data_IF_377917928332
#
_entry.id   IF_377917928332
#
_cell.length_a   1.000
_cell.length_b   1.000
_cell.length_c   1.000
_cell.angle_alpha   90.00
_cell.angle_beta   90.00
_cell.angle_gamma   90.00
#
_symmetry.space_group_name_H-M   'P 1'
#
loop_
_entity.id
_entity.type
_entity.pdbx_description
1 polymer ?
#
# COMPACT_ATOMS: atom_id res chain seq x y z
N UNK A 1 29.83 -4.93 3.83
CA UNK A 1 28.21 -5.70 2.83
C UNK A 1 26.81 -5.00 3.20
N UNK A 2 26.43 -4.92 2.42
CA UNK A 2 25.34 -4.00 1.40
C UNK A 2 24.15 -4.90 2.15
N UNK A 3 23.32 -4.11 3.16
CA UNK A 3 21.97 -4.98 3.73
C UNK A 3 21.30 -5.91 2.70
N UNK A 4 21.14 -7.10 3.39
CA UNK A 4 20.28 -7.82 2.19
C UNK A 4 18.58 -7.57 2.73
N UNK A 5 17.59 -6.96 1.48
CA UNK A 5 16.70 -6.82 1.59
C UNK A 5 15.40 -7.08 0.76
N UNK A 6 14.40 -7.74 1.37
CA UNK A 6 13.30 -8.28 0.17
C UNK A 6 12.88 -7.36 0.47
N UNK A 7 11.61 -7.17 -0.87
CA UNK A 7 10.90 -6.00 -1.26
C UNK A 7 9.62 -6.32 -2.10
N UNK A 8 8.68 -5.87 -1.17
CA UNK A 8 7.32 -6.09 -1.49
C UNK A 8 6.81 -4.77 -2.16
N UNK A 9 6.41 -4.75 -3.83
CA UNK A 9 5.65 -3.46 -3.95
C UNK A 9 4.02 -3.45 -3.89
N UNK A 10 3.49 -2.29 -3.28
CA UNK A 10 2.03 -1.51 -3.78
C UNK A 10 2.08 -1.24 -4.68
N UNK A 11 1.93 -2.09 -6.04
CA UNK A 11 1.67 -1.46 -7.40
C UNK A 11 0.32 -0.64 -7.51
N UNK A 12 -0.97 -0.88 -6.57
CA UNK A 12 -2.35 -0.31 -7.07
C UNK A 12 -2.33 1.25 -7.32
N UNK A 13 -1.71 2.40 -6.13
CA UNK A 13 -0.90 3.59 -6.63
C UNK A 13 -0.21 3.80 -7.30
N UNK A 14 1.24 3.03 -8.19
CA UNK A 14 1.52 3.59 -9.51
C UNK A 14 0.51 3.15 -10.84
N UNK A 15 -0.25 1.72 -10.72
CA UNK A 15 -0.81 1.64 -11.61
C UNK A 15 -1.97 3.00 -11.79
N UNK A 16 -2.60 3.41 -10.93
CA UNK A 16 -3.61 4.15 -10.45
C UNK A 16 -2.89 5.54 -11.18
N UNK A 17 -2.35 5.88 -10.98
CA UNK A 17 -1.76 7.45 -11.04
C UNK A 17 -1.33 7.17 -12.74
N UNK A 18 -0.42 6.06 -13.37
CA UNK A 18 -0.29 5.95 -14.50
C UNK A 18 -1.68 6.12 -15.73
N UNK A 19 -2.71 5.16 -15.27
CA UNK A 19 -3.97 5.26 -15.57
C UNK A 19 -3.90 6.65 -16.01
N UNK A 20 -4.23 7.57 -15.08
CA UNK A 20 -4.72 8.66 -14.92
C UNK A 20 -4.18 9.80 -15.56
N UNK A 21 -2.51 9.51 -15.83
CA UNK A 21 -1.76 10.59 -16.39
C UNK A 21 -1.37 10.08 -17.90
N UNK A 22 -2.08 9.25 -18.45
CA UNK A 22 -1.63 8.99 -19.78
C UNK A 22 -3.01 8.96 -20.64
N UNK A 23 -2.61 9.11 -22.25
CA UNK A 23 -3.56 9.53 -23.45
C UNK A 23 -3.73 8.05 -23.88
N UNK A 24 -2.56 7.06 -24.31
CA UNK A 24 -2.42 5.52 -24.36
C UNK A 24 -2.08 4.99 -23.55
N UNK A 25 -2.88 3.86 -23.74
CA UNK A 25 -2.30 2.14 -23.39
C UNK A 25 -0.95 2.08 -23.51
N UNK A 26 0.06 2.66 -24.27
CA UNK A 26 1.35 2.17 -24.43
C UNK A 26 1.87 3.44 -23.36
N UNK A 27 1.67 4.52 -23.45
CA UNK A 27 2.48 5.20 -22.42
C UNK A 27 2.20 4.83 -20.63
N UNK A 28 0.47 4.67 -20.76
CA UNK A 28 -0.02 3.75 -19.65
C UNK A 28 1.55 2.65 -19.08
N UNK A 29 1.46 1.79 -19.76
CA UNK A 29 2.15 0.66 -19.79
C UNK A 29 3.48 1.23 -19.08
N UNK A 30 4.29 2.11 -19.86
CA UNK A 30 5.87 2.46 -19.90
C UNK A 30 5.89 3.31 -18.83
N UNK A 31 4.74 4.07 -18.14
CA UNK A 31 4.97 5.01 -17.10
C UNK A 31 5.04 3.72 -15.58
N UNK A 32 4.24 3.20 -15.79
CA UNK A 32 4.23 1.81 -14.97
C UNK A 32 5.49 1.15 -15.01
N UNK A 33 5.36 0.58 -15.20
CA UNK A 33 7.19 -0.18 -15.51
C UNK A 33 8.38 0.95 -15.51
N UNK A 34 8.28 1.90 -15.55
CA UNK A 34 9.34 2.87 -15.46
C UNK A 34 9.67 3.18 -14.08
N UNK A 35 8.08 3.62 -13.15
CA UNK A 35 7.97 3.58 -11.56
C UNK A 35 8.46 2.67 -10.84
N UNK A 36 7.96 1.50 -11.59
CA UNK A 36 9.17 0.30 -11.13
C UNK A 36 9.75 -0.27 -10.78
N UNK A 37 10.49 0.06 -12.33
CA UNK A 37 12.06 -0.17 -12.04
C UNK A 37 12.87 0.91 -11.54
N UNK A 38 12.32 2.25 -11.34
CA UNK A 38 13.05 3.33 -10.65
C UNK A 38 13.34 3.30 -9.31
N UNK A 39 12.20 2.40 -8.54
CA UNK A 39 12.29 2.05 -7.59
C UNK A 39 12.94 1.12 -6.97
N UNK A 40 13.27 -0.21 -8.14
CA UNK A 40 14.12 -0.84 -7.83
C UNK A 40 14.96 -0.84 -8.12
N UNK A 41 15.68 0.50 -8.72
CA UNK A 41 17.46 0.70 -8.99
C UNK A 41 17.70 1.71 -8.11
N UNK A 42 16.33 2.39 -7.37
CA UNK A 42 16.95 3.54 -6.48
C UNK A 42 17.45 2.27 -5.09
N UNK A 43 16.88 1.33 -4.82
CA UNK A 43 16.80 0.20 -3.83
C UNK A 43 17.88 -0.77 -3.63
N UNK A 44 18.34 -0.94 -4.83
CA UNK A 44 19.33 -1.91 -5.26
C UNK A 44 20.55 -1.25 -5.08
N UNK A 45 20.70 0.38 -5.52
CA UNK A 45 21.72 1.08 -5.08
C UNK A 45 22.43 1.49 -3.78
N UNK A 46 21.55 0.96 -3.14
CA UNK A 46 21.49 0.91 -1.41
C UNK A 46 21.77 -0.23 -0.70
N UNK A 47 20.92 -1.24 -1.58
CA UNK A 47 21.03 -2.61 -0.72
C UNK A 47 21.19 -3.34 -1.90
N UNK A 48 21.53 -4.88 -0.80
CA UNK A 48 20.96 -6.15 -1.91
C UNK A 48 19.71 -6.79 -1.80
N UNK A 49 19.13 -6.65 -2.81
CA UNK A 49 17.62 -7.17 -3.01
C UNK A 49 17.91 -8.79 -3.31
N UNK A 50 17.25 -9.74 -2.48
CA UNK A 50 17.60 -10.64 -2.34
C UNK A 50 16.09 -11.27 -2.82
N UNK A 51 15.34 -10.34 -3.05
CA UNK A 51 14.35 -10.90 -3.71
C UNK A 51 13.12 -9.95 -3.46
N UNK A 52 12.07 -9.96 -5.15
CA UNK A 52 11.29 -8.54 -4.68
C UNK A 52 9.70 -9.30 -5.13
N UNK A 53 8.22 -9.34 -4.73
CA UNK A 53 7.18 -9.21 -4.95
C UNK A 53 6.28 -8.15 -5.71
N UNK A 54 5.75 -7.77 -6.77
CA UNK A 54 4.66 -6.75 -6.98
C UNK A 54 3.42 -7.31 -6.68
N UNK A 55 2.60 -6.72 -6.19
CA UNK A 55 0.81 -6.62 -5.21
C UNK A 55 0.14 -5.63 -6.11
N UNK A 56 -0.92 -6.14 -6.90
CA UNK A 56 -1.56 -5.34 -7.62
C UNK A 56 -2.96 -5.82 -7.59
N UNK A 57 -4.13 -5.17 -7.35
CA UNK A 57 -5.51 -5.36 -7.83
C UNK A 57 -6.47 -6.45 -6.79
N UNK A 58 -7.29 -6.34 -6.18
CA UNK A 58 -8.23 -7.07 -5.72
C UNK A 58 -9.01 -7.22 -6.46
N UNK A 59 -10.08 -8.70 -5.96
CA UNK A 59 -11.52 -8.47 -6.42
C UNK A 59 -12.60 -8.80 -5.39
N UNK A 60 -13.65 -8.34 -5.41
CA UNK A 60 -14.24 -8.34 -3.90
C UNK A 60 -13.52 -7.63 -2.55
N UNK A 61 -14.36 -7.60 -1.35
CA UNK A 61 -13.58 -6.85 -0.30
C UNK A 61 -14.50 -7.44 1.00
N UNK A 62 -14.33 -8.29 1.65
CA UNK A 62 -14.99 -8.78 2.87
C UNK A 62 -15.74 -7.58 3.42
N UNK A 63 -15.23 -6.27 3.71
CA UNK A 63 -15.55 -5.14 4.27
C UNK A 63 -16.74 -4.73 3.74
N UNK A 64 -17.04 -5.19 2.18
CA UNK A 64 -18.25 -4.70 1.95
C UNK A 64 -19.57 -5.53 2.34
N UNK A 65 -19.42 -6.56 3.28
CA UNK A 65 -19.97 -7.11 3.51
C UNK A 65 -20.52 -7.18 5.14
N UNK A 66 -19.16 -6.77 5.71
CA UNK A 66 -19.67 -6.00 7.22
C UNK A 66 -20.50 -4.68 7.34
N UNK A 67 -19.65 -3.74 6.44
CA UNK A 67 -20.79 -2.66 5.97
C UNK A 67 -20.73 -1.90 4.32
N UNK A 68 -22.32 -1.78 4.46
CA UNK A 68 -22.90 -0.74 3.06
C UNK A 68 -21.63 0.27 2.75
N UNK A 69 -21.59 1.03 3.75
CA UNK A 69 -20.64 2.44 3.97
C UNK A 69 -19.30 2.21 3.30
N UNK A 70 -18.97 0.75 3.52
CA UNK A 70 -16.93 1.09 3.21
C UNK A 70 -16.55 1.67 1.74
N UNK A 71 -16.13 2.77 1.63
CA UNK A 71 -15.56 3.11 0.24
C UNK A 71 -17.28 3.28 -0.37
N UNK A 72 -17.88 3.86 0.06
CA UNK A 72 -19.18 4.01 -0.81
C UNK A 72 -19.35 5.34 -1.54
N UNK A 73 -18.38 6.25 -1.06
CA UNK A 73 -17.77 7.70 -1.40
C UNK A 73 -17.24 7.36 -3.34
N UNK A 74 -16.97 6.34 -2.83
CA UNK A 74 -15.67 5.46 -4.56
C UNK A 74 -17.07 5.22 -5.43
N UNK A 75 -18.48 5.03 -5.37
CA UNK A 75 -18.91 4.29 -5.90
C UNK A 75 -19.31 4.92 -7.55
N UNK A 76 -19.84 6.41 -7.57
CA UNK A 76 -19.71 7.25 -8.62
C UNK A 76 -18.68 7.86 -9.65
N UNK A 77 -17.32 7.20 -8.82
CA UNK A 77 -16.51 7.47 -9.51
C UNK A 77 -15.68 6.97 -10.61
N UNK A 78 -15.52 8.01 -11.60
CA UNK A 78 -14.92 7.65 -12.98
C UNK A 78 -13.59 6.29 -13.02
N UNK A 79 -13.96 5.14 -13.24
CA UNK A 79 -13.17 4.13 -13.27
C UNK A 79 -11.80 4.89 -14.55
N UNK A 80 -10.51 4.95 -14.81
CA UNK A 80 -10.08 5.23 -15.57
C UNK A 80 -9.87 4.21 -16.67
N UNK A 81 -9.80 5.13 -17.82
CA UNK A 81 -10.05 4.02 -19.00
C UNK A 81 -8.56 2.84 -18.97
N UNK A 82 -7.59 3.04 -18.58
CA UNK A 82 -6.35 2.02 -18.75
C UNK A 82 -6.05 1.04 -17.95
N UNK A 83 -7.08 1.34 -16.87
CA UNK A 83 -6.76 0.94 -15.36
C UNK A 83 -7.14 -1.01 -15.56
N UNK A 84 -8.00 -1.60 -15.60
CA UNK A 84 -7.78 -2.88 -16.23
C UNK A 84 -7.14 -3.34 -16.76
N UNK A 85 -6.35 -2.66 -17.92
CA UNK A 85 -5.30 -3.06 -18.40
C UNK A 85 -4.36 -2.89 -17.95
N UNK A 86 -4.01 -2.24 -17.12
CA UNK A 86 -2.75 -2.00 -16.52
C UNK A 86 -2.42 -3.15 -15.12
N UNK A 87 -4.10 -3.41 -15.08
CA UNK A 87 -3.62 -4.48 -13.62
C UNK A 87 -3.66 -6.00 -14.69
N UNK A 88 -3.84 -5.84 -16.11
CA UNK A 88 -3.44 -7.46 -16.61
C UNK A 88 -2.28 -7.23 -17.05
N UNK A 89 -1.54 -5.89 -17.25
CA UNK A 89 0.00 -6.32 -17.87
C UNK A 89 0.85 -6.53 -16.52
N UNK A 90 0.25 -5.66 -15.50
CA UNK A 90 1.29 -6.13 -13.83
C UNK A 90 1.00 -7.57 -13.55
N UNK A 91 0.17 -8.04 -13.99
CA UNK A 91 0.36 -9.65 -13.43
C UNK A 91 1.17 -10.64 -15.12
N UNK A 92 0.81 -9.84 -16.35
CA UNK A 92 1.83 -10.78 -17.26
C UNK A 92 3.33 -10.85 -17.39
N UNK A 93 3.82 -9.16 -16.95
CA UNK A 93 5.11 -8.71 -16.97
C UNK A 93 5.71 -8.52 -16.01
N UNK A 94 5.05 -8.64 -14.35
CA UNK A 94 5.38 -8.39 -13.39
C UNK A 94 4.98 -10.11 -12.22
N UNK A 95 4.53 -10.30 -12.82
CA UNK A 95 4.02 -11.82 -11.83
C UNK A 95 3.38 -10.86 -10.92
N UNK A 96 2.50 -9.76 -10.72
CA UNK A 96 2.04 -8.99 -9.73
C UNK A 96 1.11 -10.22 -9.06
N UNK A 97 1.02 -10.24 -7.83
CA UNK A 97 0.13 -11.23 -7.06
C UNK A 97 -0.97 -10.85 -6.42
N UNK A 98 -1.84 -11.22 -6.43
CA UNK A 98 -3.34 -10.20 -6.26
C UNK A 98 -4.18 -11.62 -5.52
N UNK A 99 -5.55 -11.18 -5.28
CA UNK A 99 -5.98 -11.71 -4.13
C UNK A 99 -7.81 -11.32 -4.30
N UNK A 100 -8.18 -12.28 -4.12
CA UNK A 100 -10.34 -12.05 -3.97
C UNK A 100 -10.59 -12.21 -2.50
N UNK A 101 -11.38 -11.31 -2.55
CA UNK A 101 -12.51 -11.14 -0.92
C UNK A 101 -11.32 -10.12 -0.05
N UNK A 102 -9.90 -9.91 -0.11
CA UNK A 102 -9.55 -9.11 0.66
C UNK A 102 -8.71 -8.14 0.03
N UNK A 103 -8.25 -6.86 0.14
CA UNK A 103 -7.24 -5.54 -0.23
C UNK A 103 -5.89 -6.34 -0.35
N UNK A 104 -5.33 -5.44 -1.41
CA UNK A 104 -3.74 -5.39 -1.85
C UNK A 104 -2.88 -5.36 -0.61
N UNK A 105 -3.36 -4.45 0.46
CA UNK A 105 -2.56 -4.25 1.71
C UNK A 105 -2.36 -5.20 2.99
N UNK A 106 -3.75 -6.13 2.51
CA UNK A 106 -4.21 -7.06 3.73
C UNK A 106 -3.04 -8.61 3.11
N UNK A 107 -3.15 -8.42 1.49
CA UNK A 107 -1.87 -9.32 0.79
C UNK A 107 -0.52 -9.23 1.40
N UNK A 108 -0.02 -8.28 0.96
CA UNK A 108 1.15 -7.33 1.49
C UNK A 108 1.72 -7.37 3.26
N UNK A 109 0.24 -7.10 3.78
CA UNK A 109 0.42 -7.54 5.35
C UNK A 109 0.70 -8.98 5.36
N UNK A 110 0.55 -9.81 5.22
CA UNK A 110 0.61 -11.24 5.10
C UNK A 110 1.78 -11.70 4.57
N UNK A 111 1.97 -11.33 3.68
CA UNK A 111 3.66 -11.34 2.99
C UNK A 111 4.72 -11.04 3.52
N UNK A 112 4.36 -9.88 4.28
CA UNK A 112 5.29 -9.24 5.50
C UNK A 112 5.33 -9.67 6.49
N UNK A 113 4.69 -10.19 6.91
CA UNK A 113 4.18 -11.20 8.34
C UNK A 113 5.14 -12.60 8.01
N UNK A 114 4.62 -13.22 6.90
CA UNK A 114 5.90 -14.32 6.28
C UNK A 114 7.24 -13.77 6.81
N UNK A 115 8.10 -12.75 6.20
CA UNK A 115 8.79 -12.98 5.27
C UNK A 115 9.57 -12.41 7.14
N UNK A 116 8.80 -12.16 7.56
CA UNK A 116 9.85 -11.07 8.58
C UNK A 116 10.00 -12.09 9.80
N UNK A 117 8.79 -12.81 9.77
CA UNK A 117 9.65 -14.33 10.65
C UNK A 117 10.43 -15.44 10.42
N UNK A 118 10.77 -15.08 8.83
CA UNK A 118 11.61 -15.94 8.42
C UNK A 118 13.05 -15.15 8.60
N UNK A 119 12.84 -14.28 9.58
CA UNK A 119 14.46 -13.32 9.44
C UNK A 119 14.69 -12.30 8.83
N UNK A 120 13.98 -12.14 7.77
CA UNK A 120 14.11 -11.26 6.57
C UNK A 120 14.10 -9.98 7.09
N UNK A 121 15.06 -8.99 6.11
CA UNK A 121 14.47 -7.46 6.37
C UNK A 121 13.31 -7.21 5.10
N UNK A 122 12.46 -6.68 5.70
CA UNK A 122 11.60 -6.40 4.38
C UNK A 122 11.16 -4.71 4.64
N UNK A 123 11.08 -4.54 3.12
CA UNK A 123 10.72 -3.13 2.56
C UNK A 123 9.51 -2.93 2.07
N UNK A 124 8.68 -2.20 2.45
CA UNK A 124 7.72 -2.55 1.89
C UNK A 124 7.04 -0.78 1.12
N UNK A 125 7.08 -1.03 -0.26
CA UNK A 125 6.79 0.45 -1.02
C UNK A 125 5.72 0.33 -1.31
N UNK A 126 5.09 1.83 -0.40
CA UNK A 126 3.81 2.25 -0.78
C UNK A 126 4.02 3.74 -0.64
N UNK A 127 2.95 4.15 -0.68
CA UNK A 127 2.71 5.63 -0.32
C UNK A 127 1.03 5.44 0.58
N UNK A 128 0.76 4.51 0.80
CA UNK A 128 -0.67 4.36 1.57
C UNK A 128 -0.27 4.18 3.02
N UNK A 129 -0.73 5.57 3.94
CA UNK A 129 -0.80 5.14 5.43
C UNK A 129 -1.47 4.27 6.18
N UNK A 130 -1.91 2.90 5.55
CA UNK A 130 -2.60 2.02 6.60
C UNK A 130 -1.60 1.10 6.59
N UNK A 131 -0.41 1.19 5.70
CA UNK A 131 1.04 0.63 5.99
C UNK A 131 1.44 1.23 7.76
N UNK A 132 1.31 2.15 8.19
CA UNK A 132 1.60 2.71 9.21
C UNK A 132 0.85 2.06 10.43
N UNK A 133 0.21 0.95 10.47
CA UNK A 133 -0.29 -0.01 11.38
C UNK A 133 0.84 -1.27 11.30
N UNK A 134 1.62 -1.33 10.80
CA UNK A 134 2.67 -2.40 11.18
C UNK A 134 4.41 -2.12 11.51
N UNK A 135 5.40 -2.78 12.42
CA UNK A 135 6.43 -2.77 12.59
C UNK A 135 7.19 -2.83 11.52
N UNK A 136 7.22 -1.86 10.40
CA UNK A 136 7.61 -2.37 9.28
C UNK A 136 8.47 -0.84 8.81
N UNK A 137 9.79 -0.91 7.88
CA UNK A 137 10.11 -0.25 7.03
C UNK A 137 9.18 0.04 5.64
N UNK A 138 8.87 1.42 5.39
CA UNK A 138 8.05 1.88 4.12
C UNK A 138 9.30 2.71 2.87
N UNK A 139 9.14 2.37 2.27
CA UNK A 139 10.00 3.71 1.23
C UNK A 139 8.28 4.32 0.21
N UNK A 140 8.33 5.76 0.89
CA UNK A 140 7.40 6.07 -0.11
C UNK A 140 8.15 6.74 -0.99
N UNK A 141 7.83 6.02 -2.01
CA UNK A 141 8.60 6.56 -3.43
C UNK A 141 7.98 7.57 -4.01
N UNK A 142 6.74 8.58 -3.74
CA UNK A 142 6.92 9.79 -3.92
C UNK A 142 7.44 10.63 -3.51
N UNK A 143 7.86 10.46 -1.93
CA UNK A 143 8.27 11.53 -0.97
C UNK A 143 9.81 11.35 -1.03
N UNK A 144 10.08 9.98 -1.54
CA UNK A 144 11.60 9.28 -1.69
C UNK A 144 12.07 9.41 -0.06
N UNK A 145 11.40 9.03 0.64
CA UNK A 145 11.99 8.96 1.67
C UNK A 145 11.70 7.70 2.60
N UNK A 146 12.26 7.20 3.64
CA UNK A 146 11.91 5.63 4.32
C UNK A 146 11.26 6.04 5.62
N UNK A 147 10.21 5.36 5.57
CA UNK A 147 9.32 5.62 6.94
C UNK A 147 10.01 4.27 8.17
N UNK A 148 10.60 4.08 9.27
CA UNK A 148 10.34 3.04 10.08
C UNK A 148 9.41 2.63 11.55
N UNK A 149 8.82 2.07 11.25
CA UNK A 149 7.75 1.83 12.16
C UNK A 149 7.93 1.17 13.28
N UNK A 150 8.63 1.46 14.43
CA UNK A 150 8.89 0.79 15.73
C UNK A 150 7.28 0.48 16.08
N UNK A 151 7.07 -1.34 16.88
CA UNK A 151 5.80 -1.68 17.59
C UNK A 151 5.29 -0.55 18.01
N UNK A 152 5.60 0.37 18.48
CA UNK A 152 4.70 1.45 19.56
C UNK A 152 4.23 2.09 18.90
N UNK A 153 4.84 2.73 17.38
CA UNK A 153 4.39 3.73 16.29
C UNK A 153 3.13 3.12 15.96
N UNK A 154 3.42 1.83 15.12
CA UNK A 154 2.41 0.82 14.48
C UNK A 154 1.25 0.26 15.30
N UNK A 155 1.79 0.56 16.96
CA UNK A 155 0.22 0.47 17.64
C UNK A 155 -0.60 1.36 17.82
N UNK A 156 0.24 2.87 17.81
CA UNK A 156 -0.76 4.13 17.74
C UNK A 156 -1.32 4.24 17.01
N UNK A 157 -0.36 3.97 15.49
CA UNK A 157 -0.97 4.43 14.11
C UNK A 157 -2.60 3.96 14.13
N UNK A 158 -2.63 2.41 14.62
CA UNK A 158 -3.64 1.68 14.98
C UNK A 158 -4.96 2.29 15.60
N UNK A 159 -4.55 2.26 16.88
CA UNK A 159 -5.54 2.75 17.86
C UNK A 159 -6.08 4.74 17.29
N UNK A 160 -5.15 5.24 16.64
CA UNK A 160 -5.40 6.43 16.36
C UNK A 160 -6.58 6.55 15.01
N UNK A 161 -6.25 5.65 13.72
CA UNK A 161 -7.46 4.85 13.12
C UNK A 161 -8.58 5.03 13.53
N UNK A 162 -8.70 3.82 14.33
CA UNK A 162 -9.91 3.48 15.50
C UNK A 162 -10.77 4.74 16.09
N UNK A 163 -9.95 5.80 16.48
CA UNK A 163 -10.59 6.57 17.32
C UNK A 163 -11.29 7.96 15.97
N UNK A 164 -10.41 8.31 15.20
CA UNK A 164 -10.32 9.05 14.09
C UNK A 164 -11.37 8.86 12.88
N UNK A 165 -11.13 7.61 12.33
CA UNK A 165 -12.14 6.88 11.45
C UNK A 165 -11.25 7.11 10.24
N UNK A 166 -11.99 6.33 9.17
CA UNK A 166 -11.16 6.74 7.88
C UNK A 166 -11.69 7.38 6.58
N UNK A 167 -11.60 8.65 6.47
CA UNK A 167 -12.46 9.72 5.37
C UNK A 167 -12.52 8.72 4.04
N UNK A 168 -11.28 8.37 4.01
CA UNK A 168 -10.89 7.70 2.31
C UNK A 168 -11.61 6.62 1.95
N UNK A 169 -11.85 5.58 3.42
CA UNK A 169 -12.88 4.28 3.17
C UNK A 169 -14.18 4.73 3.53
N UNK A 170 -14.86 6.00 3.40
CA UNK A 170 -15.85 6.17 4.47
C UNK A 170 -16.08 5.85 6.08
N UNK A 171 -15.06 5.44 6.86
CA UNK A 171 -15.68 4.77 8.19
C UNK A 171 -15.60 6.14 9.19
N UNK A 172 -16.44 6.71 10.01
CA UNK A 172 -16.79 7.55 10.83
C UNK A 172 -16.86 6.76 12.10
N UNK A 173 -16.04 7.12 13.08
CA UNK A 173 -16.06 6.25 14.24
C UNK A 173 -16.52 7.67 15.38
N UNK A 174 -15.79 8.42 16.48
CA UNK A 174 -15.56 9.44 16.92
C UNK A 174 -16.65 10.59 16.71
N UNK A 175 -17.73 10.78 16.71
CA UNK A 175 -18.25 12.07 16.20
C UNK A 175 -17.56 13.41 16.85
N UNK A 176 -16.84 14.08 15.69
CA UNK A 176 -16.03 15.29 16.20
C UNK A 176 -15.11 15.37 16.93
N UNK A 177 -14.28 14.78 17.06
CA UNK A 177 -12.86 13.72 17.36
C UNK A 177 -11.95 13.32 16.91
N UNK A 178 -10.60 14.56 16.33
CA UNK A 178 -9.91 13.85 15.13
C UNK A 178 -8.38 13.79 16.17
N UNK A 179 -7.77 13.78 14.97
CA UNK A 179 -6.11 13.71 15.78
C UNK A 179 -5.66 13.96 16.92
N UNK A 180 -5.91 15.25 16.94
CA UNK A 180 -5.47 15.89 18.56
C UNK A 180 -6.01 15.00 19.52
N UNK A 181 -7.17 15.15 19.43
CA UNK A 181 -7.71 14.01 20.22
C UNK A 181 -7.31 12.30 20.74
N UNK A 182 -7.39 11.82 19.51
CA UNK A 182 -6.59 10.66 19.16
C UNK A 182 -5.11 10.45 20.37
N UNK A 183 -4.23 11.62 19.97
CA UNK A 183 -3.19 11.90 20.48
C UNK A 183 -3.26 11.76 22.31
N UNK A 184 -4.03 13.13 22.63
CA UNK A 184 -4.18 13.00 24.18
C UNK A 184 -4.61 11.71 24.84
N UNK A 185 -5.48 10.96 23.90
CA UNK A 185 -6.38 10.06 24.71
C UNK A 185 -4.91 8.70 24.58
N UNK A 186 -3.93 8.77 23.93
CA UNK A 186 -2.83 7.48 23.59
C UNK A 186 -1.48 7.85 23.85
N UNK A 187 -1.77 9.41 24.65
CA UNK A 187 -0.40 9.82 25.63
C UNK A 187 -0.24 9.01 26.83
N UNK A 188 -0.77 7.95 27.26
CA UNK A 188 0.20 6.82 28.30
C UNK A 188 0.28 5.80 27.33
N UNK A 189 0.77 5.35 26.08
CA UNK A 189 1.23 3.99 25.01
C UNK A 189 2.61 4.76 24.88
#
# INVERSE_FOLDING_TARGET
MSKSITVLIDADSIIFASAVTSDTLIDAKDKMDYKINEVLDYLSSKYTIDGFSVFSGSKGNFRKFVTDTYKANRRDMEIPEHLSALHKHSKEYWDAKYTYGCETDDLIASAWYKHSNEGKNVVIVAIDKDYLQFPCVIYNYNKKEFIVQSELDALRAFYTQMVVGDSADNIKVCKGKGKAFANKLLEPL
#
